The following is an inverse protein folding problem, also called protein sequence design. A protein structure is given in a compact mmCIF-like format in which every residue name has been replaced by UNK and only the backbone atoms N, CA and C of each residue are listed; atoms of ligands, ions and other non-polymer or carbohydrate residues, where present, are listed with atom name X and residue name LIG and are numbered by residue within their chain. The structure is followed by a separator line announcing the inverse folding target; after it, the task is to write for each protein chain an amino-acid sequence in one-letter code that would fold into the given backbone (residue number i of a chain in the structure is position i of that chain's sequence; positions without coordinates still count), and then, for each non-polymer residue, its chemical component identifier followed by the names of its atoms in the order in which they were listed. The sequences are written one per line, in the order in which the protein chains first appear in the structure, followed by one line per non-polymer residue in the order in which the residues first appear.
data_IF_027082788620
#
_entry.id   IF_027082788620
#
_cell.length_a   1.000
_cell.length_b   1.000
_cell.length_c   1.000
_cell.angle_alpha   90.00
_cell.angle_beta   90.00
_cell.angle_gamma   90.00
#
_symmetry.space_group_name_H-M   'P 1'
#
loop_
_entity.id
_entity.type
_entity.pdbx_description
1 polymer ?
#
# COMPACT_ATOMS: atom_id res chain seq x y z
N UNK A 1 9.08 -5.45 20.69
CA UNK A 1 7.90 -4.43 20.23
C UNK A 1 7.94 -4.31 19.19
N UNK A 2 9.00 -4.11 18.20
CA UNK A 2 9.15 -3.53 16.55
C UNK A 2 8.54 -4.98 15.52
N UNK A 3 9.21 -6.17 16.03
CA UNK A 3 8.98 -7.60 15.12
C UNK A 3 7.61 -7.46 15.24
N UNK A 4 6.63 -7.52 16.47
CA UNK A 4 4.91 -7.41 16.47
C UNK A 4 4.27 -6.37 15.48
N UNK A 5 4.92 -5.45 15.41
CA UNK A 5 4.14 -4.12 14.64
C UNK A 5 4.65 -4.61 13.33
N UNK A 6 5.93 -4.56 12.64
CA UNK A 6 6.04 -5.54 11.62
C UNK A 6 5.32 -6.41 10.97
N UNK A 7 5.37 -7.93 12.02
CA UNK A 7 4.68 -8.74 11.46
C UNK A 7 2.76 -8.23 10.78
N UNK A 8 2.21 -7.62 12.57
CA UNK A 8 0.87 -6.80 12.27
C UNK A 8 0.77 -6.03 10.76
N UNK A 9 1.57 -4.91 10.81
CA UNK A 9 1.54 -4.06 9.05
C UNK A 9 1.95 -5.42 7.52
N UNK A 10 2.61 -6.56 7.69
CA UNK A 10 2.83 -7.08 7.16
C UNK A 10 1.41 -7.71 7.04
N UNK A 11 0.89 -8.56 7.67
CA UNK A 11 -0.39 -9.23 7.27
C UNK A 11 -1.48 -8.41 7.03
N UNK A 12 -1.66 -6.87 7.84
CA UNK A 12 -2.16 -6.07 6.91
C UNK A 12 -2.45 -5.86 5.29
N UNK A 13 -0.64 -5.17 5.20
CA UNK A 13 -0.61 -5.44 3.77
C UNK A 13 -0.97 -6.36 2.91
N UNK A 14 -0.99 -7.90 3.20
CA UNK A 14 -1.12 -8.33 2.54
C UNK A 14 -2.62 -9.27 2.54
N UNK A 15 -3.64 -8.61 3.49
CA UNK A 15 -4.94 -8.32 3.16
C UNK A 15 -5.47 -7.70 2.39
N UNK A 16 -5.01 -6.47 2.43
CA UNK A 16 -5.08 -5.43 1.59
C UNK A 16 -4.92 -5.57 0.18
N UNK A 17 -3.77 -5.94 -0.20
CA UNK A 17 -3.34 -6.02 -1.73
C UNK A 17 -4.44 -7.21 -2.45
N UNK A 18 -4.46 -8.69 -1.53
CA UNK A 18 -5.05 -9.58 -2.06
C UNK A 18 -6.50 -9.55 -2.21
N UNK A 19 -6.87 -8.38 -1.48
CA UNK A 19 -8.52 -8.98 -1.18
C UNK A 19 -9.35 -8.38 -2.48
N UNK A 20 -8.82 -8.76 -3.68
CA UNK A 20 -9.28 -8.44 -4.94
C UNK A 20 -10.30 -7.57 -5.95
N UNK A 21 -10.25 -6.68 -5.17
CA UNK A 21 -10.82 -5.50 -5.34
C UNK A 21 -9.68 -4.85 -6.03
N UNK A 22 -9.32 -4.97 -7.41
CA UNK A 22 -8.23 -4.32 -7.96
C UNK A 22 -8.80 -3.42 -8.99
N UNK A 23 -9.56 -3.01 -9.80
CA UNK A 23 -10.48 -2.55 -10.46
C UNK A 23 -11.59 -1.48 -9.62
N UNK A 24 -11.15 -0.37 -9.45
CA UNK A 24 -12.39 0.79 -9.17
C UNK A 24 -12.91 1.78 -9.59
N UNK A 25 -14.00 1.72 -9.82
CA UNK A 25 -15.04 2.59 -10.88
C UNK A 25 -15.26 4.21 -9.85
N UNK A 26 -15.73 5.40 -10.09
CA UNK A 26 -15.72 6.64 -9.70
C UNK A 26 -15.95 6.70 -8.51
N UNK A 27 -16.61 5.94 -8.00
CA UNK A 27 -17.46 6.06 -6.69
C UNK A 27 -16.03 5.68 -5.47
N UNK A 28 -15.02 4.18 -6.21
CA UNK A 28 -14.42 3.84 -5.53
C UNK A 28 -13.23 4.76 -5.50
N UNK A 29 -12.60 5.58 -6.72
CA UNK A 29 -11.58 6.55 -6.42
C UNK A 29 -11.66 7.54 -5.75
N UNK A 30 -12.95 7.87 -5.30
CA UNK A 30 -13.21 8.97 -4.35
C UNK A 30 -13.26 8.30 -3.09
N UNK A 31 -14.27 7.40 -2.91
CA UNK A 31 -13.48 6.67 -1.44
C UNK A 31 -12.05 6.49 -1.46
N UNK A 32 -11.39 5.94 -1.99
CA UNK A 32 -10.28 5.78 -1.65
C UNK A 32 -8.78 7.00 -1.51
N UNK A 33 -9.63 8.24 -2.20
CA UNK A 33 -8.91 10.02 -2.40
C UNK A 33 -9.38 9.95 -0.45
N UNK A 34 -10.52 9.64 -0.17
CA UNK A 34 -10.92 9.94 1.25
C UNK A 34 -10.39 9.35 2.27
N UNK A 35 -10.06 7.80 1.82
CA UNK A 35 -9.36 6.68 2.71
C UNK A 35 -7.72 7.14 3.25
N UNK A 36 -7.13 8.01 1.76
CA UNK A 36 -6.16 8.86 1.73
C UNK A 36 -6.01 9.82 2.86
N UNK A 37 -7.05 10.70 2.97
CA UNK A 37 -6.76 11.57 3.60
C UNK A 37 -6.93 10.96 5.12
N UNK A 38 -7.89 10.04 5.55
CA UNK A 38 -8.05 9.51 7.04
C UNK A 38 -6.65 9.00 7.54
N UNK A 39 -6.08 8.75 6.38
CA UNK A 39 -4.64 8.08 6.52
C UNK A 39 -3.96 8.43 7.47
N UNK A 40 -4.07 10.15 6.58
CA UNK A 40 -2.44 11.71 7.00
C UNK A 40 -3.59 11.78 8.63
N UNK A 41 -4.63 11.81 8.75
CA UNK A 41 -5.08 12.63 9.89
C UNK A 41 -4.94 11.30 10.94
N UNK A 42 -4.97 10.26 10.86
CA UNK A 42 -4.63 9.03 11.74
C UNK A 42 -3.12 9.38 12.09
N UNK A 43 -2.22 9.35 10.98
CA UNK A 43 -1.06 9.11 11.56
C UNK A 43 -0.48 10.92 12.71
N UNK A 44 -1.30 11.75 11.72
CA UNK A 44 -0.52 13.17 12.60
C UNK A 44 -1.71 12.92 14.17
N UNK A 45 -2.44 12.29 14.32
CA UNK A 45 -3.41 11.66 15.64
C UNK A 45 -1.86 10.88 16.30
N UNK A 46 -1.60 10.07 15.55
CA UNK A 46 -0.84 9.14 16.38
C UNK A 46 0.40 10.13 17.11
N UNK A 47 1.30 10.88 15.94
CA UNK A 47 2.15 11.94 16.12
C UNK A 47 1.54 12.20 17.34
N UNK A 48 0.77 13.36 17.71
CA UNK A 48 0.31 13.77 19.03
C UNK A 48 0.29 12.81 20.24
N UNK A 49 -0.57 11.98 20.10
CA UNK A 49 -0.55 10.76 21.05
C UNK A 49 0.37 10.52 21.91
N UNK A 50 1.56 9.72 20.82
CA UNK A 50 3.04 9.32 21.16
C UNK A 50 3.90 10.91 21.66
N UNK A 51 3.63 11.96 21.97
CA UNK A 51 4.38 13.06 22.16
C UNK A 51 3.48 13.05 23.72
N UNK A 52 2.48 13.57 23.49
CA UNK A 52 1.68 13.57 24.81
C UNK A 52 2.01 12.56 25.97
N UNK A 53 1.80 11.17 25.88
CA UNK A 53 2.38 9.95 26.64
C UNK A 53 3.81 10.28 26.90
N UNK A 54 4.82 10.79 25.80
CA UNK A 54 5.99 11.30 26.28
C UNK A 54 6.43 12.25 27.34
N UNK A 55 5.48 13.65 27.28
CA UNK A 55 5.55 14.36 28.09
C UNK A 55 4.56 14.54 29.40
N UNK A 56 3.62 13.41 29.31
CA UNK A 56 2.85 13.64 30.21
C UNK A 56 3.25 12.19 31.57
N UNK A 57 3.75 11.22 31.09
CA UNK A 57 3.75 10.08 31.60
C UNK A 57 5.21 9.56 31.66
N UNK A 58 5.99 10.56 30.88
CA UNK A 58 7.65 10.01 30.77
C UNK A 58 8.02 8.61 30.47
N UNK A 59 7.05 8.38 29.55
CA UNK A 59 7.09 6.35 28.86
C UNK A 59 8.09 6.23 28.35
N UNK A 60 8.50 7.19 27.55
CA UNK A 60 9.89 7.19 26.83
C UNK A 60 10.05 8.91 26.57
N UNK A 61 10.83 8.85 25.93
CA UNK A 61 11.86 10.15 25.56
C UNK A 61 10.83 10.81 24.54
N UNK A 62 11.41 12.07 24.05
CA UNK A 62 10.53 12.84 23.07
C UNK A 62 11.22 12.32 22.07
N UNK A 63 12.40 12.16 21.70
CA UNK A 63 13.18 11.51 20.97
C UNK A 63 12.74 10.03 20.59
N UNK A 64 12.32 9.55 21.23
CA UNK A 64 11.28 7.95 21.25
C UNK A 64 10.39 8.27 20.48
N UNK A 65 9.65 8.73 21.12
CA UNK A 65 8.00 9.44 20.48
C UNK A 65 8.19 9.71 19.05
N UNK A 66 9.11 10.75 19.15
CA UNK A 66 9.38 11.12 17.50
C UNK A 66 9.80 10.03 16.33
N UNK A 67 10.37 9.41 16.68
CA UNK A 67 11.26 8.19 15.74
C UNK A 67 9.91 7.27 15.48
N UNK A 68 9.18 6.73 17.03
CA UNK A 68 7.83 6.16 16.31
C UNK A 68 7.07 6.49 15.52
N UNK A 69 6.54 7.85 15.82
CA UNK A 69 5.84 8.12 15.31
C UNK A 69 5.94 8.62 13.36
N UNK A 70 7.07 8.70 13.19
CA UNK A 70 7.35 8.77 11.87
C UNK A 70 7.62 7.07 11.04
N UNK A 71 8.10 6.08 12.10
CA UNK A 71 7.83 4.90 11.56
C UNK A 71 6.13 4.51 11.68
N UNK A 72 5.63 4.63 12.77
CA UNK A 72 3.85 4.39 12.30
C UNK A 72 3.59 5.40 10.82
N UNK A 73 3.83 6.56 10.50
CA UNK A 73 3.40 7.39 9.50
C UNK A 73 3.65 6.72 8.49
N UNK A 74 5.08 6.07 7.80
CA UNK A 74 5.80 5.48 7.26
C UNK A 74 5.05 4.14 6.95
N UNK A 75 4.88 3.18 7.92
CA UNK A 75 4.13 2.33 8.01
C UNK A 75 2.64 2.18 6.89
N UNK A 76 2.04 2.98 7.49
CA UNK A 76 0.65 3.20 6.85
C UNK A 76 0.49 3.84 5.65
N UNK A 77 1.02 4.26 5.50
CA UNK A 77 1.64 5.26 3.90
C UNK A 77 2.05 4.22 3.01
N UNK A 78 2.72 3.40 3.21
CA UNK A 78 3.36 2.16 2.62
C UNK A 78 2.49 1.45 2.47
N UNK A 79 1.70 0.80 3.54
CA UNK A 79 0.50 0.03 2.91
C UNK A 79 -0.73 0.66 2.15
N UNK A 80 -0.97 1.75 2.15
CA UNK A 80 -2.11 2.58 1.31
C UNK A 80 -0.85 2.70 -0.14
N UNK A 81 0.20 3.33 0.22
CA UNK A 81 0.30 3.20 -1.12
C UNK A 81 0.98 1.88 -2.25
N UNK A 82 1.15 1.04 -1.51
CA UNK A 82 0.92 -0.58 -2.09
C UNK A 82 -0.49 -0.58 -2.44
N UNK A 83 -1.55 -0.64 -1.58
CA UNK A 83 -2.49 -1.09 -2.44
C UNK A 83 -3.17 0.08 -3.40
N UNK A 84 -3.00 1.21 -3.45
CA UNK A 84 -3.24 1.75 -4.78
C UNK A 84 -2.43 1.85 -5.60
N UNK A 85 -1.08 1.35 -6.28
CA UNK A 85 -0.10 0.90 -6.98
C UNK A 85 -1.01 -0.40 -7.80
N UNK A 86 -1.23 -1.37 -7.26
CA UNK A 86 -2.12 -2.51 -7.71
C UNK A 86 -3.22 -2.09 -8.35
N UNK A 87 -3.80 -1.42 -7.55
CA UNK A 87 -5.40 -0.63 -8.05
C UNK A 87 -5.11 0.01 -9.78
N UNK A 88 -4.06 1.05 -9.44
CA UNK A 88 -3.22 1.99 -10.58
C UNK A 88 -3.12 0.97 -12.01
N UNK A 89 -2.19 -0.16 -11.30
CA UNK A 89 -1.93 -0.83 -12.42
C UNK A 89 -2.98 -1.88 -13.38
N UNK A 90 -3.65 -2.30 -12.39
CA UNK A 90 -5.03 -2.97 -12.89
C UNK A 90 -5.73 -1.77 -14.01
N UNK A 91 -5.90 -0.68 -13.54
CA UNK A 91 -6.77 0.18 -14.22
C UNK A 91 -5.97 0.59 -15.05
N UNK A 92 -5.25 0.74 -15.75
CA UNK A 92 -4.10 1.30 -16.76
C UNK A 92 -4.48 0.19 -17.40
N UNK A 93 -4.23 -1.05 -16.95
CA UNK A 93 -4.09 -2.50 -18.17
C UNK A 93 -5.62 -2.47 -18.88
N UNK A 94 -6.97 -1.87 -17.84
CA UNK A 94 -8.13 -2.26 -18.19
C UNK A 94 -8.39 -0.99 -18.88
N UNK A 95 -7.74 0.23 -18.95
CA UNK A 95 -7.94 1.62 -19.78
C UNK A 95 -7.81 0.92 -21.27
N UNK A 96 -6.55 0.07 -21.53
CA UNK A 96 -5.52 -0.65 -22.57
C UNK A 96 -6.28 -1.11 -23.50
N UNK A 97 -6.80 -2.25 -22.34
CA UNK A 97 -8.15 -3.29 -23.35
C UNK A 97 -9.28 -2.88 -23.50
N UNK A 98 -9.65 -1.87 -22.80
CA UNK A 98 -10.97 -0.79 -23.87
C UNK A 98 -10.35 0.03 -25.17
N UNK A 99 -9.51 0.38 -24.96
CA UNK A 99 -8.87 0.79 -26.32
C UNK A 99 -9.18 0.45 -27.15
N UNK A 100 -8.30 -0.95 -27.37
CA UNK A 100 -8.28 -2.00 -28.45
C UNK A 100 -9.50 -2.21 -28.75
N UNK A 101 -10.37 -2.77 -27.67
CA UNK A 101 -12.05 -2.97 -28.35
C UNK A 101 -12.34 -1.65 -28.77
N UNK A 102 -12.28 -0.34 -29.13
CA UNK A 102 -12.64 0.50 -29.75
C UNK A 102 -11.76 0.70 -30.89
N UNK A 103 -10.88 0.64 -31.02
CA UNK A 103 -9.86 0.88 -32.38
C UNK A 103 -9.35 -0.14 -33.07
N UNK A 104 -9.42 -1.26 -32.36
CA UNK A 104 -8.50 -2.24 -33.46
C UNK A 104 -9.60 -3.66 -32.95
N UNK A 105 -11.08 -3.46 -33.25
CA UNK A 105 -11.92 -4.69 -32.75
C UNK A 105 -11.57 -6.03 -33.69
N UNK A 106 -11.11 -5.74 -34.99
CA UNK A 106 -10.86 -7.37 -35.58
C UNK A 106 -9.51 -8.15 -34.80
N UNK A 107 -8.78 -7.46 -34.40
CA UNK A 107 -7.38 -8.45 -33.38
C UNK A 107 -8.13 -8.21 -31.91
N UNK A 108 -9.44 -7.88 -31.53
CA UNK A 108 -9.63 -7.54 -29.94
C UNK A 108 -10.23 -9.08 -29.47
N UNK A 109 -10.09 -10.19 -30.13
CA UNK A 109 -11.19 -11.55 -29.66
C UNK A 109 -9.53 -12.37 -29.62
N UNK A 110 -8.33 -11.96 -30.73
CA UNK A 110 -7.39 -12.55 -30.28
C UNK A 110 -6.22 -12.36 -29.38
N UNK A 111 -5.79 -10.70 -29.29
CA UNK A 111 -5.37 -10.24 -27.76
C UNK A 111 -6.37 -10.59 -26.79
N UNK A 112 -7.58 -10.38 -26.51
CA UNK A 112 -8.36 -10.84 -25.31
C UNK A 112 -8.01 -12.34 -24.83
N UNK A 113 -7.91 -13.46 -25.79
CA UNK A 113 -7.47 -14.65 -25.02
C UNK A 113 -6.54 -14.81 -24.59
N UNK A 114 -5.41 -14.54 -25.38
CA UNK A 114 -4.19 -14.19 -25.07
C UNK A 114 -4.04 -13.35 -23.05
N UNK A 115 -4.67 -12.33 -23.31
CA UNK A 115 -4.83 -11.39 -22.25
C UNK A 115 -5.22 -12.13 -20.78
N UNK A 116 -6.66 -12.83 -21.49
CA UNK A 116 -6.73 -13.91 -20.33
C UNK A 116 -6.22 -14.84 -19.74
N UNK A 117 -5.33 -15.47 -20.76
CA UNK A 117 -4.12 -16.89 -19.71
C UNK A 117 -3.71 -16.27 -19.11
N UNK A 118 -2.83 -14.74 -19.64
CA UNK A 118 -1.64 -13.86 -19.06
C UNK A 118 -2.16 -13.39 -17.94
N UNK A 119 -2.86 -12.40 -17.69
CA UNK A 119 -3.42 -11.71 -16.51
C UNK A 119 -3.49 -12.26 -15.57
N UNK A 120 -4.39 -13.21 -15.11
CA UNK A 120 -3.99 -13.94 -14.05
C UNK A 120 -2.22 -13.83 -13.22
N UNK A 121 -1.78 -14.79 -13.59
CA UNK A 121 -0.27 -14.83 -13.56
C UNK A 121 0.50 -13.16 -13.59
N UNK A 122 -0.04 -12.78 -14.12
CA UNK A 122 0.60 -11.25 -14.33
C UNK A 122 0.00 -10.56 -13.29
N UNK A 123 -0.90 -10.74 -12.54
CA UNK A 123 -1.28 -9.95 -11.42
C UNK A 123 -0.58 -10.40 -10.54
N UNK A 124 -0.82 -11.47 -10.23
CA UNK A 124 -0.32 -12.56 -8.97
C UNK A 124 1.07 -11.49 -8.86
N UNK A 125 2.24 -12.61 -9.82
CA UNK A 125 3.48 -11.63 -10.07
C UNK A 125 3.83 -10.11 -9.68
N UNK A 126 2.70 -9.06 -10.02
CA UNK A 126 3.11 -8.13 -9.94
C UNK A 126 2.65 -7.91 -8.02
N UNK A 127 1.55 -8.41 -7.76
CA UNK A 127 1.61 -8.06 -6.20
C UNK A 127 2.33 -9.17 -5.36
N UNK A 128 2.92 -10.13 -5.65
CA UNK A 128 4.49 -10.68 -4.91
C UNK A 128 5.02 -9.87 -4.98
N UNK A 129 5.27 -9.20 -6.48
CA UNK A 129 6.84 -8.33 -6.36
C UNK A 129 6.22 -6.85 -5.36
N UNK A 130 5.17 -6.40 -5.26
CA UNK A 130 4.78 -5.19 -4.50
C UNK A 130 4.93 -5.25 -3.27
N UNK A 131 4.23 -7.10 -2.33
CA UNK A 131 4.28 -7.20 -1.30
C UNK A 131 5.94 -7.57 -0.70
N UNK A 132 6.82 -7.69 -1.81
CA UNK A 132 8.01 -8.03 -1.42
C UNK A 132 9.01 -6.47 -1.15
N UNK A 133 8.60 -6.10 -2.01
CA UNK A 133 8.89 -3.97 -1.61
C UNK A 133 8.57 -4.19 -0.53
N UNK A 134 7.05 -3.93 -0.27
CA UNK A 134 6.41 -3.78 1.26
C UNK A 134 7.73 -4.40 2.55
N UNK A 135 7.88 -5.82 2.13
CA UNK A 135 8.50 -5.99 3.10
C UNK A 135 10.39 -5.74 2.96
N UNK A 136 10.69 -5.63 1.71
CA UNK A 136 12.14 -4.75 2.00
C UNK A 136 12.19 -3.68 2.37
N UNK A 137 11.02 -1.99 2.58
CA UNK A 137 11.63 -0.83 2.77
C UNK A 137 11.41 -1.33 4.12
N UNK A 138 10.68 -1.98 4.75
CA UNK A 138 10.15 -2.35 6.40
C UNK A 138 11.89 -3.05 7.04
N UNK A 139 12.07 -3.77 6.17
CA UNK A 139 14.25 -4.33 6.45
C UNK A 139 14.83 -2.67 6.54
N UNK A 140 15.04 -2.23 5.61
CA UNK A 140 15.58 -1.14 5.38
C UNK A 140 15.96 -0.04 6.36
N UNK A 141 14.04 0.33 6.67
CA UNK A 141 13.92 1.12 7.20
C UNK A 141 14.20 0.79 8.93
N UNK A 142 14.61 -1.04 9.03
CA UNK A 142 14.63 -1.20 10.45
C UNK A 142 16.49 -1.36 11.00
N UNK A 143 16.97 -1.33 9.90
CA UNK A 143 18.44 -1.75 9.79
C UNK A 143 19.62 -0.26 9.88
N UNK A 144 18.50 0.68 9.02
CA UNK A 144 19.76 1.90 9.01
C UNK A 144 19.85 2.76 10.24
N UNK A 145 19.43 1.85 11.33
CA UNK A 145 19.79 3.16 12.85
C UNK A 145 20.65 2.15 14.07
N UNK A 146 21.25 1.30 13.39
CA UNK A 146 22.25 0.00 14.64
C UNK A 146 23.79 0.34 14.05
N UNK A 147 23.89 1.28 13.20
CA UNK A 147 25.42 1.60 12.81
C UNK A 147 25.16 3.36 13.21
N UNK A 148 25.06 3.91 14.56
CA UNK A 148 25.43 4.73 15.34
C UNK A 148 25.76 4.81 16.55
#
# INVERSE_FOLDING_TARGET
MHWFFFILFMIWTLALVWNGKDLYNKKQWILTGGMFVLVLLVTVVIGFLLKWLAQSISLFSLATAKQYSIMFSMSFLCVWGLKLTVVLLCTIFSGITKGHKRYNAENYEEMLSVTRAVSPGLVIVAKTIISLGGFLMFRVYGLSKHDD
#
